data_IF_127363300138
#
_entry.id   IF_127363300138
#
_cell.length_a   1.000
_cell.length_b   1.000
_cell.length_c   1.000
_cell.angle_alpha   90.00
_cell.angle_beta   90.00
_cell.angle_gamma   90.00
#
_symmetry.space_group_name_H-M   'P 1'
#
loop_
_entity.id
_entity.type
_entity.pdbx_description
1 polymer ?
#
# COMPACT_ATOMS: atom_id res chain seq x y z
N UNK A 1 10.91 -16.38 8.64
CA UNK A 1 9.63 -17.80 8.66
C UNK A 1 9.39 -17.98 6.99
N UNK A 2 10.04 -19.28 6.47
CA UNK A 2 9.32 -19.59 5.39
C UNK A 2 8.03 -20.67 5.29
N UNK A 3 7.21 -20.92 4.32
CA UNK A 3 5.85 -21.36 4.09
C UNK A 3 6.22 -22.95 4.81
N UNK A 4 7.32 -23.48 4.41
CA UNK A 4 7.85 -25.00 4.79
C UNK A 4 7.44 -25.01 6.61
N UNK A 5 8.09 -23.74 7.21
CA UNK A 5 8.07 -24.01 8.57
C UNK A 5 7.08 -23.91 9.01
N UNK A 6 5.69 -23.13 8.55
CA UNK A 6 4.50 -23.88 8.80
C UNK A 6 3.77 -24.21 8.51
N UNK A 7 4.36 -25.23 7.94
CA UNK A 7 3.12 -26.50 7.04
C UNK A 7 4.18 -28.17 7.12
N UNK A 8 4.99 -27.85 8.03
CA UNK A 8 5.53 -29.16 8.45
C UNK A 8 5.78 -30.06 7.48
N UNK A 9 6.07 -29.75 6.23
CA UNK A 9 6.15 -30.14 4.29
C UNK A 9 4.71 -30.74 4.03
N UNK A 10 3.79 -30.41 5.03
CA UNK A 10 2.44 -30.60 4.00
C UNK A 10 1.87 -29.17 3.03
N UNK A 11 2.46 -30.07 1.81
CA UNK A 11 2.38 -28.93 0.23
C UNK A 11 0.62 -29.40 -0.17
N UNK A 12 -0.36 -30.11 1.06
CA UNK A 12 -1.78 -29.90 0.60
C UNK A 12 -2.19 -28.30 1.08
N UNK A 13 -2.77 -27.52 0.20
CA UNK A 13 -3.43 -26.13 0.79
C UNK A 13 -4.33 -26.06 1.59
N UNK A 14 -4.84 -27.29 2.35
CA UNK A 14 -5.85 -27.63 3.26
C UNK A 14 -6.17 -26.88 4.38
N UNK A 15 -4.61 -25.99 4.78
CA UNK A 15 -4.57 -25.60 6.10
C UNK A 15 -4.75 -23.84 5.95
N UNK A 16 -4.84 -23.40 4.95
CA UNK A 16 -5.02 -21.84 4.46
C UNK A 16 -6.81 -21.94 4.22
N UNK A 17 -7.48 -20.70 4.53
CA UNK A 17 -8.44 -20.55 3.90
C UNK A 17 -8.91 -19.13 4.29
N UNK A 18 -10.30 -18.72 3.83
CA UNK A 18 -10.60 -17.14 3.67
C UNK A 18 -11.55 -16.86 4.24
N UNK A 19 -12.17 -15.35 4.53
CA UNK A 19 -13.14 -14.94 5.35
C UNK A 19 -13.77 -13.93 4.96
N UNK A 20 -14.75 -13.40 4.43
CA UNK A 20 -15.42 -12.19 3.95
C UNK A 20 -16.79 -12.34 4.28
N UNK A 21 -17.47 -10.58 4.40
CA UNK A 21 -19.05 -10.56 4.31
C UNK A 21 -20.07 -11.15 3.31
N UNK A 22 -19.81 -11.64 2.61
CA UNK A 22 -20.49 -12.27 1.04
C UNK A 22 -20.48 -13.61 1.36
N UNK A 23 -19.62 -14.32 2.36
CA UNK A 23 -19.93 -15.77 2.35
C UNK A 23 -20.96 -16.22 3.25
N UNK A 24 -21.81 -17.17 3.11
CA UNK A 24 -23.17 -17.89 3.98
C UNK A 24 -22.51 -18.10 5.55
N UNK A 25 -23.51 -18.13 5.75
CA UNK A 25 -23.20 -18.01 7.19
C UNK A 25 -23.15 -19.55 7.94
N UNK A 26 -23.27 -20.87 7.04
CA UNK A 26 -22.51 -22.23 7.22
C UNK A 26 -21.57 -21.99 7.09
N UNK A 27 -20.58 -21.48 5.71
CA UNK A 27 -19.28 -21.62 5.25
C UNK A 27 -18.98 -20.76 6.14
N UNK A 28 -19.23 -19.43 6.75
CA UNK A 28 -18.35 -18.19 8.02
C UNK A 28 -18.59 -19.45 9.02
N UNK A 29 -20.05 -20.16 9.63
CA UNK A 29 -19.30 -21.16 10.89
C UNK A 29 -18.60 -21.96 10.78
N UNK A 30 -18.21 -22.53 9.67
CA UNK A 30 -17.70 -23.94 8.94
C UNK A 30 -16.11 -23.44 9.31
N UNK A 31 -15.57 -22.34 8.87
CA UNK A 31 -14.29 -21.86 8.73
C UNK A 31 -13.82 -21.88 9.90
N UNK A 32 -14.78 -20.62 11.03
CA UNK A 32 -14.58 -20.36 12.12
C UNK A 32 -14.12 -21.20 13.18
N UNK A 33 -15.25 -22.13 13.04
CA UNK A 33 -15.06 -24.09 13.82
C UNK A 33 -13.16 -23.97 13.39
N UNK A 34 -13.34 -24.70 12.12
CA UNK A 34 -12.13 -25.95 11.86
C UNK A 34 -10.94 -24.74 12.31
N UNK A 35 -11.18 -23.49 12.08
CA UNK A 35 -9.98 -22.63 12.18
C UNK A 35 -9.55 -22.49 14.28
N UNK A 36 -10.58 -22.68 14.83
CA UNK A 36 -10.71 -22.69 16.20
C UNK A 36 -9.91 -23.67 16.76
N UNK A 37 -10.31 -24.84 16.21
CA UNK A 37 -9.90 -26.06 16.48
C UNK A 37 -8.34 -26.40 15.45
N UNK A 38 -8.25 -25.49 15.23
CA UNK A 38 -6.81 -25.99 14.51
C UNK A 38 -6.20 -26.87 13.44
N UNK A 39 -7.51 -26.93 12.81
CA UNK A 39 -7.76 -27.56 11.37
C UNK A 39 -7.27 -26.60 10.14
N UNK A 40 -7.26 -25.17 10.12
CA UNK A 40 -7.64 -24.40 9.20
C UNK A 40 -6.39 -23.25 10.29
N UNK A 41 -4.72 -23.49 9.70
CA UNK A 41 -3.44 -22.79 10.77
C UNK A 41 -3.49 -21.03 9.77
N UNK A 42 -3.68 -21.02 8.86
CA UNK A 42 -3.55 -19.64 8.28
C UNK A 42 -5.59 -19.12 7.98
N UNK A 43 -6.04 -17.87 8.37
CA UNK A 43 -7.43 -17.10 8.02
C UNK A 43 -6.91 -15.86 6.83
N UNK A 44 -7.17 -16.03 6.04
CA UNK A 44 -6.91 -14.84 5.27
C UNK A 44 -8.57 -13.86 5.36
N UNK A 45 -8.23 -12.53 5.82
CA UNK A 45 -9.55 -12.15 5.94
C UNK A 45 -10.23 -10.40 6.11
N UNK A 46 -11.16 -10.20 5.44
CA UNK A 46 -11.46 -8.81 5.91
C UNK A 46 -12.19 -8.33 7.24
N UNK A 47 -12.07 -7.14 7.78
CA UNK A 47 -12.72 -6.60 8.87
C UNK A 47 -14.11 -7.57 9.19
N UNK A 48 -14.88 -8.58 8.47
CA UNK A 48 -15.79 -9.19 9.13
C UNK A 48 -15.08 -10.24 9.95
N UNK A 49 -14.28 -10.81 9.55
CA UNK A 49 -13.45 -11.66 10.98
C UNK A 49 -13.08 -11.45 12.02
N UNK A 50 -14.05 -10.80 12.91
CA UNK A 50 -13.70 -10.03 14.23
C UNK A 50 -14.53 -10.07 14.94
N UNK A 51 -15.39 -9.97 15.06
CA UNK A 51 -16.73 -10.85 16.76
C UNK A 51 -16.73 -11.60 17.17
N UNK A 52 -16.45 -11.91 17.89
CA UNK A 52 -16.71 -13.21 18.93
C UNK A 52 -15.38 -14.18 18.71
N UNK A 53 -14.43 -13.79 17.75
CA UNK A 53 -12.69 -14.46 18.23
C UNK A 53 -12.04 -14.58 19.33
N UNK A 54 -12.29 -15.92 19.91
CA UNK A 54 -11.37 -16.18 21.23
C UNK A 54 -10.68 -16.87 20.98
N UNK A 55 -9.71 -17.36 19.99
CA UNK A 55 -8.54 -18.22 20.16
C UNK A 55 -7.22 -17.70 20.52
N UNK A 56 -7.24 -18.08 22.36
CA UNK A 56 -6.29 -17.66 22.80
C UNK A 56 -4.98 -17.48 22.20
N UNK A 57 -4.17 -18.62 21.46
CA UNK A 57 -2.92 -18.98 20.76
C UNK A 57 -2.45 -18.78 19.57
N UNK A 58 -3.62 -17.63 18.72
CA UNK A 58 -2.94 -16.47 17.63
C UNK A 58 -1.65 -16.31 17.83
N UNK A 59 -0.38 -16.79 16.97
CA UNK A 59 1.13 -16.27 16.87
C UNK A 59 1.52 -15.11 15.84
N UNK A 60 0.46 -15.04 14.80
CA UNK A 60 0.81 -14.06 14.36
C UNK A 60 -0.57 -13.58 13.52
N UNK A 61 -0.43 -11.85 13.64
CA UNK A 61 -1.28 -11.17 12.78
C UNK A 61 -0.63 -10.20 12.09
N UNK A 62 -1.17 -10.45 10.36
CA UNK A 62 -0.45 -9.70 9.50
C UNK A 62 -1.54 -8.84 8.93
N UNK A 63 -0.70 -7.82 8.52
CA UNK A 63 -1.54 -6.71 8.13
C UNK A 63 -0.85 -6.55 6.37
N UNK A 64 -1.86 -7.41 5.81
CA UNK A 64 -1.28 -7.34 4.48
C UNK A 64 -1.51 -5.68 3.39
N UNK A 65 -2.67 -5.21 4.35
CA UNK A 65 -2.52 -3.64 3.39
C UNK A 65 -2.85 -2.98 5.01
N UNK A 66 -2.82 -1.39 4.64
CA UNK A 66 -2.89 -0.06 5.94
C UNK A 66 -4.46 -0.47 6.39
N UNK A 67 -4.09 -0.58 8.02
CA UNK A 67 -5.40 -1.06 8.49
C UNK A 67 -6.39 0.79 8.47
N UNK A 68 -7.51 0.59 8.64
CA UNK A 68 -8.68 2.19 8.45
C UNK A 68 -7.96 3.06 9.57
N UNK A 69 -7.61 2.75 10.93
CA UNK A 69 -7.23 3.57 12.14
C UNK A 69 -6.75 3.30 12.93
N UNK A 70 -5.39 3.76 13.78
CA UNK A 70 -4.70 3.51 14.54
C UNK A 70 -5.40 2.32 15.78
N UNK A 71 -7.26 2.96 15.70
CA UNK A 71 -7.76 2.09 16.68
C UNK A 71 -8.33 0.86 16.20
N UNK A 72 -8.48 0.51 14.64
CA UNK A 72 -8.61 -0.27 14.38
C UNK A 72 -7.30 -1.61 14.28
N UNK A 73 -6.01 -0.72 14.07
CA UNK A 73 -5.04 -1.76 14.08
C UNK A 73 -4.57 -2.26 15.56
N UNK A 74 -4.97 -1.50 16.39
CA UNK A 74 -5.05 -1.72 17.82
C UNK A 74 -6.22 -3.15 18.17
N UNK A 75 -7.21 -3.18 17.45
CA UNK A 75 -8.24 -4.30 17.86
C UNK A 75 -8.11 -5.39 17.02
N UNK A 76 -7.29 -4.96 15.59
CA UNK A 76 -7.58 -6.38 15.28
C UNK A 76 -5.99 -7.00 15.47
N UNK A 77 -4.66 -6.49 15.73
CA UNK A 77 -3.51 -6.66 16.44
C UNK A 77 -3.80 -7.48 17.80
N UNK A 78 -4.48 -7.14 18.93
CA UNK A 78 -4.63 -7.19 20.03
C UNK A 78 -5.62 -8.59 19.97
N UNK A 79 -5.65 -9.02 18.91
CA UNK A 79 -6.06 -10.54 19.25
C UNK A 79 -4.99 -11.70 18.78
N UNK A 80 -3.72 -11.19 18.79
CA UNK A 80 -2.76 -12.09 18.96
C UNK A 80 -2.04 -12.53 20.30
N UNK A 81 -1.68 -13.41 20.84
CA UNK A 81 -0.99 -13.68 22.08
C UNK A 81 -1.83 -13.67 23.31
N UNK A 82 -3.89 -13.74 22.85
CA UNK A 82 -4.35 -14.23 24.10
C UNK A 82 -3.94 -14.91 25.47
N UNK A 83 -3.20 -16.34 25.29
CA UNK A 83 -2.20 -16.67 26.08
C UNK A 83 -1.29 -16.46 26.83
N UNK A 84 -0.61 -15.05 26.42
CA UNK A 84 0.43 -14.41 27.12
C UNK A 84 1.57 -14.76 26.60
N UNK A 85 1.98 -16.12 25.31
CA UNK A 85 2.79 -16.23 24.94
C UNK A 85 3.13 -15.10 24.14
N UNK A 86 4.75 -15.56 23.55
CA UNK A 86 5.09 -14.25 22.35
C UNK A 86 4.32 -14.45 21.15
N UNK A 87 3.91 -13.38 20.41
CA UNK A 87 2.64 -13.44 19.12
C UNK A 87 3.41 -12.08 18.63
N UNK A 88 3.25 -12.16 17.09
CA UNK A 88 3.88 -10.73 16.43
C UNK A 88 3.14 -10.11 15.87
N UNK A 89 2.55 -8.75 15.36
CA UNK A 89 1.84 -8.33 14.83
C UNK A 89 2.66 -7.14 13.45
N UNK A 90 2.51 -7.57 12.20
CA UNK A 90 3.17 -7.33 10.76
C UNK A 90 1.91 -6.49 10.20
N UNK A 91 2.64 -5.40 10.03
CA UNK A 91 2.32 -4.75 8.83
C UNK A 91 3.04 -4.16 7.84
N UNK A 92 2.42 -4.73 6.18
CA UNK A 92 2.83 -4.44 4.81
C UNK A 92 2.84 -3.19 4.67
N UNK A 93 3.10 -1.80 5.02
CA UNK A 93 2.81 -1.00 4.39
C UNK A 93 3.14 -0.46 2.85
N UNK A 94 2.13 0.23 2.33
CA UNK A 94 2.42 1.19 0.87
C UNK A 94 1.87 2.51 1.14
N UNK A 95 2.58 3.32 0.02
CA UNK A 95 1.88 4.31 -0.53
C UNK A 95 0.66 4.46 -1.51
N UNK A 96 0.38 3.49 -2.00
CA UNK A 96 -0.05 2.77 -2.98
C UNK A 96 -1.73 2.64 -2.39
N UNK A 97 -1.52 1.87 -0.72
CA UNK A 97 -2.39 1.26 0.46
C UNK A 97 -3.36 2.71 0.88
N UNK A 98 -2.66 3.92 0.85
CA UNK A 98 -3.00 5.14 0.90
C UNK A 98 -4.08 5.74 0.36
N UNK A 99 -3.36 5.87 -1.26
CA UNK A 99 -4.18 6.03 -1.85
C UNK A 99 -5.40 5.24 -2.44
N UNK A 100 -5.39 3.86 -2.40
CA UNK A 100 -6.32 2.89 -2.21
C UNK A 100 -7.92 3.55 -1.22
N UNK A 101 -7.22 3.50 0.11
CA UNK A 101 -7.70 3.88 1.12
C UNK A 101 -8.52 4.85 1.36
N UNK A 102 -8.06 6.02 0.79
CA UNK A 102 -8.40 7.24 0.55
C UNK A 102 -9.85 7.19 -0.08
N UNK A 103 -10.13 6.49 -1.34
CA UNK A 103 -10.52 6.02 -2.10
C UNK A 103 -12.03 5.39 -1.62
N UNK A 104 -11.64 4.64 -0.52
CA UNK A 104 -13.25 3.84 0.08
C UNK A 104 -13.56 4.34 0.97
N UNK A 105 -13.14 6.03 1.56
CA UNK A 105 -13.63 6.65 2.42
C UNK A 105 -14.83 7.07 2.09
N UNK A 106 -16.40 6.71 3.15
CA UNK A 106 -17.47 7.71 2.93
C UNK A 106 -17.72 9.28 2.72
N UNK A 107 -18.28 9.11 1.92
CA UNK A 107 -18.99 10.99 1.86
C UNK A 107 -19.58 11.19 3.17
N UNK A 108 -19.35 12.79 3.26
CA UNK A 108 -20.03 13.11 4.17
C UNK A 108 -19.19 13.76 5.54
N UNK A 109 -19.79 14.65 6.74
CA UNK A 109 -19.29 15.10 7.99
C UNK A 109 -18.02 14.76 8.40
N UNK A 110 -18.07 12.96 7.97
CA UNK A 110 -16.98 12.47 9.19
C UNK A 110 -15.56 12.16 8.50
N UNK A 111 -15.98 12.93 7.03
CA UNK A 111 -14.88 12.36 6.05
C UNK A 111 -13.29 12.82 6.14
N UNK A 112 -13.49 14.22 7.42
CA UNK A 112 -12.06 14.83 7.78
C UNK A 112 -11.40 14.31 8.68
N UNK A 113 -12.25 13.22 9.51
CA UNK A 113 -12.18 12.77 10.90
C UNK A 113 -11.42 11.09 9.93
N UNK A 114 -12.10 10.15 9.05
CA UNK A 114 -11.74 9.48 8.70
C UNK A 114 -10.13 9.43 7.63
N UNK A 115 -10.13 10.80 7.18
CA UNK A 115 -8.88 11.23 6.59
C UNK A 115 -7.31 11.36 7.88
N UNK A 116 -7.93 11.93 8.75
CA UNK A 116 -6.97 11.93 9.64
C UNK A 116 -6.20 10.65 10.22
N UNK A 117 -7.72 9.81 10.71
CA UNK A 117 -7.74 8.59 10.84
C UNK A 117 -6.38 7.75 10.16
N UNK A 118 -6.21 7.90 8.83
CA UNK A 118 -5.63 7.50 7.65
C UNK A 118 -4.08 7.72 7.85
N UNK A 119 -3.92 9.34 7.75
CA UNK A 119 -3.02 9.73 8.62
C UNK A 119 -1.63 9.61 9.32
N UNK A 120 -3.17 9.13 10.37
CA UNK A 120 -2.09 8.53 12.10
C UNK A 120 -1.70 7.11 11.90
N UNK A 121 -2.61 6.12 11.14
CA UNK A 121 -1.34 5.14 10.65
C UNK A 121 -0.26 5.04 9.64
N UNK A 122 -0.49 6.06 8.66
CA UNK A 122 0.67 6.68 7.79
C UNK A 122 1.74 6.66 8.67
N UNK A 123 1.83 7.93 9.52
CA UNK A 123 2.68 8.54 10.53
C UNK A 123 3.02 7.24 11.44
N UNK A 124 2.57 6.24 11.53
CA UNK A 124 2.98 4.87 13.06
C UNK A 124 3.47 4.33 11.86
N UNK A 125 3.10 4.14 10.35
CA UNK A 125 4.15 2.92 9.76
C UNK A 125 5.81 3.40 9.19
N UNK A 126 5.50 5.41 9.22
CA UNK A 126 6.88 5.94 8.55
C UNK A 126 7.74 6.43 9.19
N UNK A 127 6.93 5.94 10.65
CA UNK A 127 8.09 6.59 11.61
C UNK A 127 8.96 5.64 12.18
N UNK A 128 10.39 6.63 12.16
CA UNK A 128 11.70 5.59 12.22
C UNK A 128 12.54 5.55 13.46
N UNK A 129 12.31 6.30 14.41
CA UNK A 129 12.80 6.80 15.61
C UNK A 129 12.15 6.62 16.93
N UNK A 130 10.74 6.75 17.04
CA UNK A 130 10.05 6.44 17.90
C UNK A 130 9.38 4.90 18.64
N UNK A 131 9.55 4.72 19.40
CA UNK A 131 9.09 2.92 20.36
C UNK A 131 7.15 3.14 19.32
N UNK A 132 7.10 1.88 18.91
CA UNK A 132 5.70 1.46 18.35
C UNK A 132 4.45 1.76 19.63
N UNK A 133 5.13 1.39 20.62
CA UNK A 133 4.09 1.33 21.72
C UNK A 133 3.73 2.43 22.26
N UNK A 134 4.76 3.05 22.14
CA UNK A 134 5.01 4.37 22.61
C UNK A 134 3.65 5.52 21.53
N UNK A 135 3.80 5.35 20.64
CA UNK A 135 2.85 6.11 19.43
C UNK A 135 1.49 6.02 20.00
N UNK A 136 1.20 3.87 19.66
CA UNK A 136 -0.06 3.69 19.73
C UNK A 136 -1.07 3.59 21.13
N UNK A 137 0.17 3.78 22.22
CA UNK A 137 -0.64 4.53 23.55
C UNK A 137 -0.94 5.75 23.97
N UNK A 138 0.04 6.63 23.58
CA UNK A 138 0.05 8.38 23.62
C UNK A 138 -1.46 8.39 22.69
N UNK A 139 -1.53 7.93 21.74
CA UNK A 139 -3.21 7.93 20.46
C UNK A 139 -4.51 7.65 21.74
N UNK A 140 -4.09 6.59 22.94
CA UNK A 140 -4.72 6.80 23.63
C UNK A 140 -5.12 7.26 24.95
N UNK A 141 -4.30 8.26 25.21
CA UNK A 141 -3.97 9.18 25.59
C UNK A 141 -3.12 9.02 26.84
N UNK A 142 -2.47 7.68 27.01
CA UNK A 142 -1.84 6.43 28.19
C UNK A 142 -0.64 6.90 27.25
N UNK A 143 0.53 7.45 28.89
CA UNK A 143 1.68 7.58 28.95
C UNK A 143 2.82 6.46 28.83
N UNK A 144 3.75 6.43 27.86
CA UNK A 144 4.73 5.33 27.82
C UNK A 144 6.24 5.63 27.57
N UNK A 145 7.27 4.99 28.12
CA UNK A 145 8.46 5.60 28.10
C UNK A 145 9.05 3.93 27.16
N UNK A 146 10.12 4.29 26.42
CA UNK A 146 10.30 3.61 25.02
C UNK A 146 11.56 2.22 25.94
N UNK A 147 12.03 2.51 27.35
CA UNK A 147 12.38 1.48 28.28
C UNK A 147 11.68 -0.05 28.73
N UNK A 148 10.39 0.57 28.83
CA UNK A 148 9.51 -0.16 28.92
C UNK A 148 8.81 -0.97 27.67
N UNK A 149 9.30 -0.56 26.83
CA UNK A 149 9.17 -1.92 25.30
C UNK A 149 9.87 -3.00 24.93
N UNK A 150 11.10 -3.17 25.84
CA UNK A 150 12.12 -4.58 26.55
C UNK A 150 12.29 -4.77 24.52
N UNK A 151 12.62 -4.07 23.81
CA UNK A 151 13.41 -4.74 22.22
C UNK A 151 12.11 -5.92 21.67
N UNK A 152 10.62 -5.56 21.89
CA UNK A 152 9.87 -6.06 21.62
C UNK A 152 9.16 -5.02 20.27
N UNK A 153 9.93 -4.11 19.48
CA UNK A 153 9.58 -3.97 18.23
C UNK A 153 10.56 -3.32 17.51
N UNK A 154 10.11 -3.45 16.11
CA UNK A 154 10.77 -3.19 14.98
C UNK A 154 11.83 -2.04 15.07
N UNK A 155 11.34 -0.92 15.43
CA UNK A 155 12.14 0.67 15.85
C UNK A 155 13.01 0.34 17.35
N UNK A 156 12.72 -0.27 18.31
CA UNK A 156 13.24 -0.23 19.56
C UNK A 156 14.61 -1.44 19.16
N UNK A 157 14.23 -2.49 18.02
CA UNK A 157 15.32 -3.10 17.98
C UNK A 157 16.46 -2.72 16.81
N UNK A 158 15.95 -1.37 16.69
CA UNK A 158 17.35 -1.04 15.78
C UNK A 158 16.89 -1.50 14.18
N UNK A 159 15.93 -2.00 13.62
CA UNK A 159 15.97 -2.52 12.33
C UNK A 159 16.51 -0.95 10.88
N UNK A 160 17.05 -1.52 10.39
CA UNK A 160 17.91 -0.45 9.71
C UNK A 160 16.86 -0.36 8.30
N UNK A 161 17.03 1.02 8.36
CA UNK A 161 15.80 1.98 7.54
C UNK A 161 17.08 2.97 6.40
N UNK A 162 16.69 2.56 5.40
CA UNK A 162 17.35 3.48 5.08
C UNK A 162 16.58 4.79 4.47
N UNK A 163 17.27 5.93 4.44
CA UNK A 163 16.80 7.04 4.04
C UNK A 163 17.53 7.50 2.45
N UNK A 164 16.56 7.35 1.51
CA UNK A 164 16.71 7.96 0.42
C UNK A 164 16.47 9.54 0.18
N UNK A 165 17.60 10.05 -0.55
CA UNK A 165 17.19 11.61 -0.92
C UNK A 165 16.48 11.38 -2.55
N UNK A 166 14.95 11.87 -2.61
CA UNK A 166 14.59 11.68 -3.82
C UNK A 166 14.21 12.91 -4.09
N UNK A 167 14.78 13.87 -4.04
CA UNK A 167 14.31 15.26 -3.89
C UNK A 167 13.70 15.83 -5.79
N UNK A 168 14.77 15.37 -6.31
CA UNK A 168 15.72 15.53 -7.58
C UNK A 168 14.08 14.54 -8.46
N UNK A 169 13.91 13.22 -8.14
CA UNK A 169 12.35 12.75 -8.24
C UNK A 169 11.10 13.09 -7.66
N UNK A 170 10.79 13.76 -7.01
CA UNK A 170 9.73 14.70 -6.60
C UNK A 170 9.83 16.15 -7.70
N UNK A 171 10.83 16.38 -7.81
CA UNK A 171 10.69 17.67 -8.96
C UNK A 171 11.00 17.20 -10.42
N UNK A 172 11.59 16.13 -10.62
CA UNK A 172 11.02 15.20 -12.11
C UNK A 172 9.57 14.97 -12.54
N UNK A 173 9.22 14.51 -11.46
CA UNK A 173 7.50 13.85 -11.41
C UNK A 173 6.63 15.40 -11.49
N UNK A 174 7.11 16.51 -10.98
CA UNK A 174 6.18 17.39 -10.51
C UNK A 174 5.56 18.24 -11.96
N UNK A 175 7.55 18.56 -12.38
CA UNK A 175 7.53 19.05 -13.33
C UNK A 175 6.90 18.53 -15.08
N UNK A 176 6.82 17.21 -14.77
CA UNK A 176 6.29 16.69 -16.16
C UNK A 176 4.52 16.75 -15.49
N UNK A 177 3.79 16.71 -14.84
CA UNK A 177 2.59 16.96 -14.52
C UNK A 177 2.57 18.48 -14.85
N UNK A 178 3.24 18.88 -14.62
CA UNK A 178 3.16 20.60 -14.32
C UNK A 178 2.65 21.08 -15.85
N UNK A 179 3.96 20.69 -16.99
CA UNK A 179 4.31 20.67 -18.29
C UNK A 179 2.60 19.86 -18.97
N UNK A 180 2.64 18.91 -18.82
CA UNK A 180 1.24 18.16 -19.11
C UNK A 180 -0.21 18.94 -19.21
N UNK A 181 -0.01 19.72 -17.98
CA UNK A 181 -1.23 20.58 -17.39
C UNK A 181 -1.39 22.19 -18.35
N UNK A 182 0.21 22.23 -18.52
CA UNK A 182 -0.08 23.63 -19.40
C UNK A 182 -0.23 23.37 -20.75
N UNK A 183 0.04 22.25 -21.14
CA UNK A 183 -0.40 21.47 -22.57
C UNK A 183 -1.77 21.00 -22.67
N UNK A 184 -2.56 21.51 -21.78
CA UNK A 184 -4.04 20.87 -21.42
C UNK A 184 -4.55 19.16 -21.50
N UNK A 185 -3.13 18.68 -21.32
CA UNK A 185 -2.80 17.40 -21.62
C UNK A 185 -3.49 16.69 -19.88
N UNK A 186 -4.38 15.77 -19.63
CA UNK A 186 -4.45 15.41 -18.16
C UNK A 186 -4.02 13.47 -18.06
N UNK A 187 -2.95 13.82 -17.69
CA UNK A 187 -2.35 12.75 -17.44
C UNK A 187 -2.54 11.97 -16.37
N UNK A 188 -2.83 10.01 -16.46
CA UNK A 188 -2.63 9.28 -15.29
C UNK A 188 -1.77 9.00 -14.64
N UNK A 189 -1.40 8.06 -13.61
CA UNK A 189 -0.30 7.81 -12.90
C UNK A 189 0.56 7.01 -13.59
N UNK A 190 -0.37 6.21 -14.58
CA UNK A 190 0.77 4.84 -15.32
C UNK A 190 1.78 5.87 -16.74
N UNK A 191 0.68 7.50 -17.11
CA UNK A 191 1.04 8.03 -18.08
C UNK A 191 2.27 9.01 -17.41
N UNK A 192 2.45 9.59 -16.45
CA UNK A 192 3.49 10.30 -16.19
C UNK A 192 4.54 9.35 -15.99
N UNK A 193 4.40 7.89 -15.24
CA UNK A 193 5.12 6.68 -14.73
C UNK A 193 5.83 6.57 -15.93
N UNK A 194 5.59 6.30 -17.25
CA UNK A 194 5.69 6.41 -18.59
C UNK A 194 6.92 7.39 -19.13
N UNK A 195 6.31 8.40 -18.66
CA UNK A 195 6.86 9.69 -19.51
C UNK A 195 8.28 10.00 -18.17
N UNK A 196 8.32 9.36 -16.68
CA UNK A 196 8.87 9.65 -16.35
C UNK A 196 10.60 8.44 -16.65
N UNK A 197 10.12 7.55 -17.07
CA UNK A 197 10.96 6.48 -17.78
C UNK A 197 11.14 6.50 -18.83
N UNK A 198 10.63 7.48 -19.70
CA UNK A 198 11.30 7.77 -20.85
C UNK A 198 10.41 7.28 -21.96
N UNK A 199 9.29 6.80 -21.67
CA UNK A 199 8.34 5.53 -22.43
C UNK A 199 7.86 6.30 -23.12
N UNK A 200 7.38 6.22 -24.31
CA UNK A 200 5.74 6.85 -25.33
C UNK A 200 4.96 6.47 -24.67
N UNK A 201 3.67 7.59 -24.96
CA UNK A 201 2.47 7.47 -24.67
C UNK A 201 1.96 6.67 -25.55
N UNK A 202 0.87 6.00 -25.62
CA UNK A 202 0.25 4.90 -26.53
C UNK A 202 -1.40 6.21 -26.84
N UNK A 203 -1.68 7.03 -27.65
CA UNK A 203 -2.61 7.47 -28.23
C UNK A 203 -2.30 8.78 -29.35
N UNK A 204 -3.48 9.24 -29.77
CA UNK A 204 -3.25 10.06 -30.85
C UNK A 204 -2.80 11.61 -29.74
N UNK A 205 -1.73 11.56 -29.30
CA UNK A 205 -0.82 13.20 -29.07
C UNK A 205 -0.58 14.16 -30.23
N UNK A 206 -1.11 14.30 -31.45
CA UNK A 206 -0.82 14.80 -32.54
C UNK A 206 -0.24 15.85 -31.97
N UNK A 207 1.28 16.66 -32.10
CA UNK A 207 1.76 18.05 -32.34
C UNK A 207 3.04 17.46 -31.07
N UNK A 208 2.59 17.04 -30.10
CA UNK A 208 3.91 17.26 -28.49
C UNK A 208 4.95 16.87 -28.71
N UNK A 209 6.02 17.00 -28.30
CA UNK A 209 7.07 16.59 -28.47
C UNK A 209 7.60 16.22 -27.15
N UNK A 210 6.91 15.03 -26.54
CA UNK A 210 7.17 14.50 -25.61
C UNK A 210 8.75 14.32 -24.70
N UNK A 211 9.79 14.53 -25.95
CA UNK A 211 10.94 14.24 -25.25
C UNK A 211 11.38 15.67 -24.63
N UNK A 212 10.47 16.86 -24.93
CA UNK A 212 11.09 18.13 -24.46
C UNK A 212 10.39 18.30 -23.39
N UNK A 213 9.78 17.37 -22.23
CA UNK A 213 8.95 17.47 -21.16
C UNK A 213 9.96 17.49 -20.35
N UNK A 214 10.09 18.47 -19.22
CA UNK A 214 11.05 18.52 -18.32
C UNK A 214 10.79 17.51 -17.01
N UNK A 215 11.72 16.63 -16.84
CA UNK A 215 11.60 15.38 -16.28
C UNK A 215 11.72 14.14 -16.99
N UNK A 216 11.37 13.73 -18.39
CA UNK A 216 11.38 13.36 -18.91
C UNK A 216 12.53 11.87 -19.11
N UNK A 217 12.36 10.81 -19.00
CA UNK A 217 13.47 9.52 -19.07
C UNK A 217 13.98 9.77 -17.58
N UNK A 218 14.03 10.53 -16.66
CA UNK A 218 14.92 10.91 -15.54
C UNK A 218 15.22 9.53 -14.76
N UNK A 219 14.12 8.65 -14.28
CA UNK A 219 14.58 7.32 -14.32
C UNK A 219 15.72 6.61 -15.06
N UNK A 220 15.50 6.82 -16.01
CA UNK A 220 17.06 6.19 -17.21
C UNK A 220 18.05 6.09 -16.33
N UNK A 221 18.56 6.75 -15.91
CA UNK A 221 19.84 7.40 -14.92
C UNK A 221 19.95 6.54 -13.46
N UNK A 222 18.63 6.19 -13.19
CA UNK A 222 18.63 5.30 -11.78
C UNK A 222 18.67 3.94 -11.60
N UNK A 223 18.34 3.44 -12.68
CA UNK A 223 17.87 1.92 -12.86
C UNK A 223 16.58 1.48 -12.47
N UNK A 224 15.19 2.68 -12.10
CA UNK A 224 14.18 2.58 -11.45
C UNK A 224 13.42 0.92 -12.02
N UNK A 225 12.77 0.44 -11.00
CA UNK A 225 11.83 -0.70 -11.50
C UNK A 225 10.52 0.41 -11.71
N UNK A 226 9.52 -0.78 -12.64
CA UNK A 226 8.43 0.79 -12.26
C UNK A 226 7.72 0.22 -11.00
N UNK A 227 7.83 -0.83 -10.18
CA UNK A 227 7.29 -0.62 -9.59
C UNK A 227 7.75 0.67 -8.09
N UNK A 228 9.22 0.94 -8.12
CA UNK A 228 9.68 2.00 -7.52
C UNK A 228 9.19 3.49 -7.95
N UNK A 229 8.96 3.74 -9.47
CA UNK A 229 8.72 4.70 -9.50
C UNK A 229 6.90 4.78 -9.43
N UNK A 230 6.02 3.73 -9.04
CA UNK A 230 4.66 4.12 -8.81
C UNK A 230 5.07 4.34 -7.68
N UNK A 231 6.01 3.67 -6.77
CA UNK A 231 6.03 4.27 -4.99
C UNK A 231 6.49 5.81 -4.94
N UNK A 232 6.91 5.93 -5.91
CA UNK A 232 7.47 7.74 -6.30
C UNK A 232 6.39 8.11 -6.09
N UNK A 233 5.35 7.90 -7.15
CA UNK A 233 4.26 9.08 -7.74
C UNK A 233 3.55 8.93 -6.46
N UNK A 234 2.83 7.71 -6.05
CA UNK A 234 2.06 7.68 -4.58
C UNK A 234 2.74 8.36 -3.13
N UNK A 235 3.85 8.00 -2.91
CA UNK A 235 4.54 9.07 -2.40
C UNK A 235 4.47 10.45 -2.37
N UNK A 236 4.09 10.75 -3.12
CA UNK A 236 4.23 12.54 -3.97
C UNK A 236 2.74 12.45 -3.90
N UNK A 237 2.07 12.18 -4.05
CA UNK A 237 0.12 11.74 -3.76
C UNK A 237 0.00 11.96 -2.40
N UNK A 238 0.51 10.95 -1.73
CA UNK A 238 0.47 10.84 -0.13
C UNK A 238 0.80 12.70 0.65
N UNK A 239 2.12 12.84 -0.07
CA UNK A 239 2.52 13.93 0.67
C UNK A 239 1.90 15.44 0.07
N UNK A 240 0.71 15.18 -0.87
CA UNK A 240 0.23 16.36 -1.21
C UNK A 240 1.09 17.33 -2.72
N UNK A 241 1.83 16.80 -3.16
CA UNK A 241 2.94 17.24 -3.73
C UNK A 241 2.44 17.34 -5.38
N UNK A 242 1.77 16.02 -5.72
CA UNK A 242 0.66 15.66 -6.61
C UNK A 242 -0.89 15.38 -5.91
N UNK A 243 -1.88 15.63 -6.72
CA UNK A 243 -3.28 14.88 -6.69
C UNK A 243 -3.82 14.51 -7.64
N UNK A 244 -5.02 12.91 -6.89
CA UNK A 244 -5.56 12.43 -7.82
C UNK A 244 -6.67 13.13 -8.20
N UNK A 245 -7.43 13.79 -9.02
CA UNK A 245 -8.49 13.90 -9.83
C UNK A 245 -9.00 12.69 -10.45
N UNK A 246 -10.36 12.53 -10.17
CA UNK A 246 -11.76 11.80 -10.61
C UNK A 246 -12.08 12.63 -11.54
N UNK A 247 -12.25 11.10 -12.63
CA UNK A 247 -13.36 11.55 -14.07
C UNK A 247 -14.26 10.08 -14.05
N UNK A 248 -15.53 10.26 -14.10
CA UNK A 248 -16.17 9.04 -14.09
C UNK A 248 -16.97 9.05 -15.09
N UNK A 249 -16.77 7.92 -16.84
CA UNK A 249 -17.58 7.87 -17.45
C UNK A 249 -18.07 6.55 -17.50
N UNK A 250 -19.03 6.89 -18.10
CA UNK A 250 -20.31 6.40 -18.77
C UNK A 250 -20.01 5.32 -19.55
N UNK A 251 -19.65 4.80 -20.03
CA UNK A 251 -19.08 3.93 -21.39
C UNK A 251 -20.14 2.49 -20.90
N UNK A 252 -21.22 2.44 -22.13
CA UNK A 252 -22.15 1.71 -22.55
C UNK A 252 -20.80 0.77 -23.43
N UNK A 253 -21.04 -1.03 -22.96
CA UNK A 253 -20.44 -1.62 -23.40
C UNK A 253 -18.91 -2.13 -23.31
N UNK A 254 -18.87 -3.02 -22.38
CA UNK A 254 -17.56 -4.02 -22.73
C UNK A 254 -18.42 -5.53 -22.69
N UNK A 255 -18.17 -6.16 -23.64
CA UNK A 255 -18.94 -7.46 -23.48
C UNK A 255 -17.76 -7.93 -23.05
N UNK A 256 -17.99 -8.98 -21.69
CA UNK A 256 -17.37 -9.99 -21.22
C UNK A 256 -17.91 -11.18 -22.03
N UNK A 257 -17.03 -12.05 -22.37
CA UNK A 257 -17.38 -13.23 -23.32
C UNK A 257 -17.01 -14.26 -21.89
N UNK A 258 -17.80 -14.74 -21.23
CA UNK A 258 -17.46 -15.91 -20.65
C UNK A 258 -18.59 -17.00 -20.64
N UNK A 259 -17.72 -17.95 -21.43
CA UNK A 259 -18.82 -18.92 -22.65
C UNK A 259 -19.44 -18.43 -24.08
N UNK A 260 -20.08 -19.09 -24.38
CA UNK A 260 -20.86 -18.38 -26.01
C UNK A 260 -21.60 -17.81 -25.65
N UNK A 261 -22.36 -17.21 -24.47
CA UNK A 261 -23.31 -16.10 -24.76
C UNK A 261 -22.54 -14.85 -23.96
N UNK A 262 -22.90 -13.66 -25.15
CA UNK A 262 -22.51 -12.38 -24.75
C UNK A 262 -23.55 -11.44 -23.69
N UNK A 263 -22.80 -11.31 -22.53
CA UNK A 263 -23.47 -10.35 -21.44
C UNK A 263 -23.34 -9.35 -21.88
N UNK A 264 -24.32 -8.31 -22.14
CA UNK A 264 -23.89 -6.68 -22.18
C UNK A 264 -23.46 -5.94 -20.62
N UNK A 265 -22.72 -6.25 -19.76
CA UNK A 265 -22.42 -5.35 -18.83
C UNK A 265 -21.81 -3.84 -18.70
N UNK A 266 -23.04 -3.23 -18.15
CA UNK A 266 -22.46 -1.95 -18.15
C UNK A 266 -21.94 -1.32 -16.84
N UNK A 267 -20.59 -1.38 -17.34
CA UNK A 267 -19.17 -0.61 -16.28
C UNK A 267 -19.60 0.70 -16.71
N UNK A 268 -19.35 1.29 -14.75
CA UNK A 268 -18.69 2.88 -14.77
C UNK A 268 -17.30 2.72 -14.51
N UNK A 269 -16.62 3.06 -15.74
CA UNK A 269 -15.20 2.64 -15.35
C UNK A 269 -14.87 4.59 -14.97
N UNK A 270 -14.43 4.54 -13.99
CA UNK A 270 -13.44 5.37 -12.80
C UNK A 270 -11.98 5.43 -13.63
N UNK A 271 -11.38 6.89 -13.94
CA UNK A 271 -10.19 7.00 -14.27
C UNK A 271 -9.73 8.50 -13.42
N UNK A 272 -8.81 8.00 -12.55
CA UNK A 272 -7.59 8.99 -11.76
C UNK A 272 -6.65 9.65 -12.53
N UNK A 273 -6.81 10.97 -12.82
CA UNK A 273 -5.40 11.81 -13.33
C UNK A 273 -4.87 12.33 -12.66
N UNK A 274 -3.31 12.37 -12.39
CA UNK A 274 -3.24 13.52 -11.72
C UNK A 274 -2.76 14.76 -12.01
N UNK A 275 -2.82 15.73 -11.23
CA UNK A 275 -2.76 17.52 -11.19
C UNK A 275 -1.81 17.58 -10.09
N UNK A 276 -1.68 18.66 -10.05
CA UNK A 276 -0.61 19.42 -8.90
C UNK A 276 -1.31 19.42 -7.46
N UNK A 277 -1.03 19.19 -6.43
CA UNK A 277 -1.02 19.15 -5.30
C UNK A 277 -1.47 20.75 -4.95
N UNK A 278 -2.05 20.78 -3.56
CA UNK A 278 -2.28 22.51 -2.79
C UNK A 278 -1.20 22.59 -2.03
N UNK A 279 -0.05 21.40 -1.89
CA UNK A 279 1.01 21.90 -0.90
C UNK A 279 1.50 22.62 -2.52
N UNK A 280 1.48 23.57 -2.92
CA UNK A 280 2.46 24.32 -4.03
C UNK A 280 3.99 24.23 -3.96
N UNK A 281 4.52 22.95 -4.71
CA UNK A 281 6.01 22.75 -3.90
C UNK A 281 6.93 23.88 -3.45
N UNK A 282 6.96 24.08 -1.76
CA UNK A 282 7.92 24.99 -1.14
C UNK A 282 9.26 24.41 -1.40
N UNK A 283 9.51 23.60 -2.74
CA UNK A 283 10.97 24.06 -2.78
C UNK A 283 11.96 24.76 -2.63
N UNK A 284 11.83 25.47 -1.61
CA UNK A 284 12.52 26.47 -1.19
C UNK A 284 13.42 25.77 -1.19
N UNK A 285 14.91 26.60 -2.06
CA UNK A 285 16.10 26.65 -1.93
C UNK A 285 16.49 25.89 -0.83
N UNK A 286 16.98 24.56 -1.14
CA UNK A 286 17.85 23.53 0.09
C UNK A 286 16.51 22.98 0.61
N UNK A 287 15.64 22.72 0.55
CA UNK A 287 14.76 21.63 1.06
C UNK A 287 15.22 20.27 0.29
N UNK A 288 15.49 19.23 1.25
CA UNK A 288 15.68 18.07 0.70
C UNK A 288 14.46 17.00 1.21
N UNK A 289 14.15 16.10 0.47
CA UNK A 289 13.13 15.16 0.39
C UNK A 289 13.65 13.65 0.72
N UNK A 290 13.39 12.99 1.65
CA UNK A 290 13.65 11.36 1.99
C UNK A 290 12.39 10.75 2.04
N UNK A 291 12.42 9.55 1.12
CA UNK A 291 11.93 8.48 1.41
C UNK A 291 13.01 7.28 2.44
N UNK A 292 11.93 7.29 3.36
CA UNK A 292 12.66 6.02 4.19
C UNK A 292 12.05 4.31 3.12
N UNK A 293 12.95 3.40 3.49
CA UNK A 293 12.55 2.22 2.92
C UNK A 293 13.33 1.00 3.84
N UNK A 294 13.37 -0.09 3.89
CA UNK A 294 13.77 -1.14 4.62
C UNK A 294 14.03 -2.10 3.07
N UNK A 295 14.35 -1.75 1.94
CA UNK A 295 14.80 -2.67 1.14
C UNK A 295 15.25 -1.48 0.01
N UNK A 296 16.98 -0.90 -0.02
CA UNK A 296 17.08 -0.16 -0.81
C UNK A 296 17.41 -0.72 -1.92
N UNK A 297 16.57 -0.09 -3.40
CA UNK A 297 16.25 -0.07 -4.69
C UNK A 297 18.13 -1.17 -5.40
N UNK A 298 18.97 -0.97 -4.63
CA UNK A 298 20.23 -1.08 -5.17
C UNK A 298 20.80 -2.32 -4.71
N UNK A 299 20.27 -3.13 -3.91
CA UNK A 299 20.93 -4.26 -3.45
C UNK A 299 20.48 -5.82 -4.07
N UNK A 300 19.22 -5.41 -4.79
CA UNK A 300 18.69 -6.90 -5.18
C UNK A 300 18.87 -6.74 -7.23
N UNK A 301 19.86 -6.60 -7.28
CA UNK A 301 20.31 -6.59 -8.88
C UNK A 301 21.67 -7.21 -8.58
N UNK A 302 22.24 -7.64 -7.84
CA UNK A 302 22.79 -9.26 -7.91
C UNK A 302 22.43 -10.75 -7.22
N UNK A 303 22.41 -11.47 -8.54
CA UNK A 303 21.84 -12.42 -8.40
C UNK A 303 20.52 -13.24 -8.42
N UNK A 304 19.64 -13.07 -9.59
CA UNK A 304 19.17 -14.19 -9.40
C UNK A 304 19.78 -14.57 -11.16
N UNK A 305 20.71 -15.33 -11.55
CA UNK A 305 20.89 -16.06 -12.31
C UNK A 305 19.82 -17.26 -13.23
N UNK A 306 19.22 -16.83 -13.79
CA UNK A 306 18.59 -17.44 -14.83
C UNK A 306 19.13 -18.46 -15.43
N UNK A 307 20.09 -19.49 -14.86
CA UNK A 307 20.44 -20.39 -15.50
C UNK A 307 19.24 -21.82 -15.09
N UNK A 308 18.29 -22.12 -15.19
CA UNK A 308 17.56 -23.21 -15.28
C UNK A 308 16.25 -22.70 -16.09
N UNK A 309 16.43 -23.41 -17.49
CA UNK A 309 15.27 -24.35 -17.94
C UNK A 309 15.79 -24.05 -19.62
N UNK A 310 16.55 -25.01 -19.92
CA UNK A 310 16.04 -25.90 -21.16
C UNK A 310 16.76 -26.97 -21.37
N UNK A 311 15.93 -28.24 -20.74
CA UNK A 311 16.01 -29.03 -21.00
C UNK A 311 15.14 -28.94 -21.92
#
# INVERSE_FOLDING_TARGET
MLVSDLTEGDQSHHWVNFYHADLDNNEKTFRHQAWSQGKIKLMVATMAFGMGIHKPDVRYVIHHSLPQSITHFYQESGRAGRDGSPAECVVFYSYKDYSRRKKMLPCGTSRQAHFQNLRDVMELCENTAKCRRQMLLEYFGESWTDSLCQQTCDTCQGQAVVAMDITDDCLALWNIVKHCTQLGIQSTLIQVAHLYMGKKLTGKQKGVVLSKIPGFGHARAKNYTREHVEGLLYFNVYRQYLSETVCTWSIVTKYLRYSRSQSKVNGKYTTYFLRLGHQHLAFVEGTRIYMHTTHPVLDDIGEYDDRSTHD
#
